data_IF_901655899139
#
_entry.id   IF_901655899139
#
_cell.length_a   1.000
_cell.length_b   1.000
_cell.length_c   1.000
_cell.angle_alpha   90.00
_cell.angle_beta   90.00
_cell.angle_gamma   90.00
#
_symmetry.space_group_name_H-M   'P 1'
#
loop_
_entity.id
_entity.type
_entity.pdbx_description
1 polymer ?
#
# COMPACT_ATOMS: atom_id res chain seq x y z
N UNK A 1 4.59 9.08 -4.99
CA UNK A 1 3.41 9.80 -5.49
C UNK A 1 2.79 9.27 -4.72
N UNK A 2 2.03 9.82 -3.13
CA UNK A 2 1.12 8.99 -2.78
C UNK A 2 0.01 8.69 -3.29
N UNK A 3 -0.51 7.74 -3.72
CA UNK A 3 -1.71 7.35 -3.89
C UNK A 3 -3.00 7.48 -2.89
N UNK A 4 -4.52 7.38 -3.24
CA UNK A 4 -5.08 7.75 -2.41
C UNK A 4 -5.52 6.21 -2.06
N UNK A 5 -6.14 6.22 -0.79
CA UNK A 5 -6.75 5.06 0.00
C UNK A 5 -7.41 3.95 -0.66
N UNK A 6 -8.50 4.73 -1.62
CA UNK A 6 -9.61 3.85 -2.25
C UNK A 6 -9.11 2.99 -3.10
N UNK A 7 -7.78 3.40 -4.28
CA UNK A 7 -7.46 2.88 -5.02
C UNK A 7 -6.28 1.78 -4.33
N UNK A 8 -5.55 1.98 -3.40
CA UNK A 8 -4.96 1.17 -2.13
C UNK A 8 -5.94 -0.69 -2.21
N UNK A 9 -6.86 0.21 -1.53
CA UNK A 9 -7.43 -0.78 -1.16
C UNK A 9 -7.93 -1.89 -2.06
N UNK A 10 -8.27 -0.84 -3.52
CA UNK A 10 -8.98 -1.51 -4.36
C UNK A 10 -7.89 -2.74 -5.24
N UNK A 11 -6.24 -2.28 -5.06
CA UNK A 11 -5.03 -3.19 -5.06
C UNK A 11 -5.22 -4.56 -4.84
N UNK A 12 -5.32 -4.17 -3.23
CA UNK A 12 -5.27 -5.19 -2.31
C UNK A 12 -5.89 -6.17 -2.39
N UNK A 13 -7.60 -5.51 -2.74
CA UNK A 13 -8.75 -6.92 -2.45
C UNK A 13 -8.55 -7.30 -3.81
N UNK A 14 -8.26 -6.91 -5.37
CA UNK A 14 -8.50 -7.27 -6.73
C UNK A 14 -7.26 -8.65 -6.56
N UNK A 15 -6.10 -8.47 -6.06
CA UNK A 15 -5.10 -9.08 -6.17
C UNK A 15 -5.23 -10.31 -5.42
N UNK A 16 -5.97 -9.84 -4.36
CA UNK A 16 -6.63 -11.41 -3.07
C UNK A 16 -7.69 -11.97 -3.86
N UNK A 17 -8.41 -12.01 -4.81
CA UNK A 17 -9.48 -12.73 -5.59
C UNK A 17 -8.64 -12.72 -7.08
N UNK A 18 -7.43 -12.76 -7.17
CA UNK A 18 -6.69 -13.78 -8.24
C UNK A 18 -6.81 -13.08 -9.33
N UNK A 19 -6.87 -11.28 -9.47
CA UNK A 19 -7.27 -10.37 -10.55
C UNK A 19 -5.57 -10.02 -10.80
N UNK A 20 -5.13 -10.34 -12.29
CA UNK A 20 -3.96 -10.56 -12.63
C UNK A 20 -3.33 -9.19 -12.42
N UNK A 21 -1.88 -8.79 -12.17
CA UNK A 21 -1.10 -7.47 -12.05
C UNK A 21 -1.24 -6.20 -13.16
N UNK A 22 -1.60 -7.10 -14.39
CA UNK A 22 -1.42 -6.26 -15.65
C UNK A 22 -2.61 -5.57 -15.34
N UNK A 23 -4.19 -6.24 -15.60
CA UNK A 23 -5.52 -5.57 -15.49
C UNK A 23 -5.91 -4.84 -14.29
N UNK A 24 -5.13 -5.16 -12.81
CA UNK A 24 -5.23 -4.23 -12.13
C UNK A 24 -4.19 -2.96 -12.50
N UNK A 25 -3.45 -2.91 -12.69
CA UNK A 25 -2.46 -1.84 -13.12
C UNK A 25 -3.41 -0.99 -14.58
N UNK A 26 -4.00 -1.65 -15.81
CA UNK A 26 -4.51 -0.82 -16.43
C UNK A 26 -5.73 -0.44 -16.06
N UNK A 27 -6.39 -1.08 -15.11
CA UNK A 27 -7.86 -0.09 -14.12
C UNK A 27 -7.23 0.77 -12.98
N UNK A 28 -6.35 0.78 -12.55
CA UNK A 28 -6.33 1.92 -11.29
C UNK A 28 -4.91 2.60 -11.56
N UNK A 29 -4.22 2.78 -13.05
CA UNK A 29 -3.26 3.57 -13.27
C UNK A 29 -2.23 3.45 -12.32
N UNK A 30 -1.82 2.69 -11.55
CA UNK A 30 -0.66 1.90 -10.55
C UNK A 30 0.19 1.37 -11.45
N UNK A 31 1.20 1.24 -10.63
CA UNK A 31 2.59 0.88 -11.35
C UNK A 31 2.38 -1.06 -10.88
N UNK A 32 2.63 -1.84 -11.88
CA UNK A 32 2.38 -3.07 -11.30
C UNK A 32 3.52 -3.71 -9.88
N UNK A 33 4.64 -2.78 -10.05
CA UNK A 33 5.48 -2.46 -8.70
C UNK A 33 5.40 -1.77 -7.45
N UNK A 34 3.95 -0.77 -7.79
CA UNK A 34 3.28 -0.18 -6.97
C UNK A 34 2.29 -1.35 -6.19
N UNK A 35 1.54 -1.84 -7.18
CA UNK A 35 0.35 -2.85 -6.84
C UNK A 35 1.48 -3.89 -6.25
N UNK A 36 2.34 -4.55 -6.28
CA UNK A 36 3.06 -5.65 -5.39
C UNK A 36 3.39 -4.90 -4.12
N UNK A 37 4.05 -3.61 -4.32
CA UNK A 37 4.49 -3.34 -2.89
C UNK A 37 3.34 -3.24 -1.66
N UNK A 38 2.23 -2.78 -2.36
CA UNK A 38 0.98 -2.33 -1.76
C UNK A 38 0.40 -3.22 -0.83
N UNK A 39 0.37 -4.55 -1.82
CA UNK A 39 -0.24 -5.96 -1.34
C UNK A 39 0.66 -6.43 -0.02
N UNK A 40 2.46 -6.47 -0.85
CA UNK A 40 3.13 -6.69 0.35
C UNK A 40 3.39 -6.38 1.71
N UNK A 41 2.97 -4.72 1.77
CA UNK A 41 2.74 -4.22 3.01
C UNK A 41 1.53 -4.52 3.85
N UNK A 42 0.32 -5.22 2.95
CA UNK A 42 -0.88 -5.01 3.40
C UNK A 42 -0.68 -6.80 4.52
N UNK A 43 0.15 -7.45 3.56
CA UNK A 43 0.42 -8.94 4.55
C UNK A 43 1.27 -8.09 5.84
N UNK A 44 2.33 -7.64 5.80
CA UNK A 44 2.94 -7.45 6.59
C UNK A 44 2.59 -6.82 7.68
N UNK A 45 1.06 -6.34 7.48
CA UNK A 45 0.25 -5.73 8.49
C UNK A 45 -0.99 -6.28 8.67
N UNK A 46 -1.09 -7.15 8.80
CA UNK A 46 -2.37 -8.66 8.83
C UNK A 46 -3.10 -8.48 8.31
N UNK A 47 -2.89 -8.22 6.82
CA UNK A 47 -4.00 -8.81 5.82
C UNK A 47 -3.51 -10.15 5.49
N UNK A 48 -5.24 -10.95 6.11
CA UNK A 48 -5.30 -12.25 5.43
C UNK A 48 -6.08 -12.64 4.38
N UNK A 49 -5.20 -13.13 2.80
CA UNK A 49 -5.64 -13.19 1.71
C UNK A 49 -6.88 -14.18 2.00
N UNK A 50 -8.05 -14.52 1.40
CA UNK A 50 -8.89 -15.64 1.68
C UNK A 50 -9.86 -15.49 2.71
N UNK A 51 -9.68 -14.57 3.51
CA UNK A 51 -10.41 -14.23 4.71
C UNK A 51 -12.38 -13.01 3.94
N UNK A 52 -13.18 -13.18 4.64
CA UNK A 52 -13.57 -11.68 3.94
C UNK A 52 -13.05 -10.56 4.55
N UNK A 53 -13.89 -9.64 3.63
CA UNK A 53 -12.97 -7.97 3.70
C UNK A 53 -12.41 -7.64 4.71
N UNK A 54 -11.21 -7.88 5.14
CA UNK A 54 -10.78 -7.42 6.57
C UNK A 54 -9.48 -6.03 6.12
N UNK A 55 -9.46 -5.49 4.81
CA UNK A 55 -8.36 -4.25 4.97
C UNK A 55 -8.86 -2.96 5.56
N UNK A 56 -8.18 -2.80 6.38
CA UNK A 56 -8.19 -1.79 7.89
C UNK A 56 -7.52 -0.26 7.02
N UNK A 57 -7.78 0.94 7.48
CA UNK A 57 -7.19 1.96 7.21
C UNK A 57 -5.45 1.93 7.35
N UNK A 58 -4.92 1.63 8.59
CA UNK A 58 -3.44 1.36 8.83
C UNK A 58 -3.17 0.33 7.90
N UNK A 59 -3.58 -1.07 6.93
CA UNK A 59 -3.27 -1.55 6.29
C UNK A 59 -2.55 -0.32 4.65
N UNK A 60 -3.78 0.46 4.27
CA UNK A 60 -3.21 1.51 3.41
C UNK A 60 -2.58 2.58 3.20
N UNK A 61 -2.58 2.97 4.43
CA UNK A 61 -2.06 4.17 5.08
C UNK A 61 -0.15 4.49 4.46
N UNK A 62 0.15 5.48 4.20
CA UNK A 62 1.46 5.37 4.20
C UNK A 62 1.95 5.89 5.30
N UNK A 63 3.34 5.14 5.04
CA UNK A 63 4.45 4.91 6.35
C UNK A 63 4.66 6.37 6.45
N UNK A 64 5.13 6.66 7.87
CA UNK A 64 5.48 8.47 7.71
C UNK A 64 6.79 8.43 6.73
N UNK A 65 6.93 9.27 6.25
CA UNK A 65 8.19 9.68 5.41
C UNK A 65 8.81 10.43 6.10
N UNK A 66 9.87 9.54 6.27
CA UNK A 66 11.43 9.47 6.94
C UNK A 66 11.69 10.93 6.32
N UNK A 67 11.25 12.04 6.73
CA UNK A 67 11.72 13.25 6.26
C UNK A 67 13.09 13.04 6.15
N UNK A 68 13.96 14.53 5.73
CA UNK A 68 15.30 15.04 5.78
C UNK A 68 15.51 14.83 7.48
N UNK A 69 16.74 13.71 7.86
CA UNK A 69 16.97 14.48 9.33
C UNK A 69 17.35 15.85 9.77
N UNK A 70 16.45 15.76 10.55
CA UNK A 70 17.12 17.54 10.79
C UNK A 70 18.18 17.63 11.75
N UNK A 71 19.03 18.80 11.17
CA UNK A 71 20.56 19.14 11.62
C UNK A 71 20.19 19.24 13.21
N UNK A 72 21.07 18.25 13.98
CA UNK A 72 20.96 18.35 15.65
C UNK A 72 22.10 19.54 15.42
N UNK A 73 21.52 20.76 16.18
CA UNK A 73 22.28 22.09 16.84
C UNK A 73 22.80 21.17 17.65
N UNK A 74 24.31 20.50 18.24
CA UNK A 74 24.64 20.85 19.51
C UNK A 74 24.23 22.26 19.95
N UNK A 75 23.43 22.01 20.83
CA UNK A 75 23.36 23.48 21.87
C UNK A 75 24.64 23.36 22.85
N UNK A 76 25.59 24.33 22.94
CA UNK A 76 26.84 24.31 24.29
C UNK A 76 26.11 24.64 25.05
#
# INVERSE_FOLDING_TARGET
MGHNIAVRSFAIHAKSIGISTDTISESSGLSKRTINRIYERALEKGFEPGAPWNVTEDMVADAPRSGRPKKQSLDM
#
